data_IF_207517313624
#
_entry.id   IF_207517313624
#
_cell.length_a   1.000
_cell.length_b   1.000
_cell.length_c   1.000
_cell.angle_alpha   90.00
_cell.angle_beta   90.00
_cell.angle_gamma   90.00
#
_symmetry.space_group_name_H-M   'P 1'
#
loop_
_entity.id
_entity.type
_entity.pdbx_description
1 polymer ?
#
# COMPACT_ATOMS: atom_id res chain seq x y z
N UNK A 1 2.35 -13.09 3.15
CA UNK A 1 2.68 -12.02 2.50
C UNK A 1 2.26 -10.99 2.67
N UNK A 2 3.81 -10.31 1.81
CA UNK A 2 3.53 -8.72 1.75
C UNK A 2 2.78 -8.13 2.54
N UNK A 3 2.16 -7.24 2.77
CA UNK A 3 0.72 -6.08 3.36
C UNK A 3 1.46 -4.89 2.84
N UNK A 4 0.70 -4.38 2.13
CA UNK A 4 0.73 -2.89 1.15
C UNK A 4 -0.09 -2.02 1.93
N UNK A 5 0.03 -0.48 2.57
CA UNK A 5 -0.93 -0.19 2.52
C UNK A 5 -1.38 0.51 1.10
N UNK A 6 -2.70 1.05 1.42
CA UNK A 6 -2.90 2.09 -0.23
C UNK A 6 -3.76 3.11 0.40
N UNK A 7 -3.67 4.46 -0.46
CA UNK A 7 -4.88 5.30 0.11
C UNK A 7 -5.99 5.61 -1.41
N UNK A 8 -6.81 5.45 -0.71
CA UNK A 8 -7.78 6.48 -2.06
C UNK A 8 -7.58 7.54 -1.88
N UNK A 9 -7.84 8.19 -3.28
CA UNK A 9 -7.62 9.74 -3.50
C UNK A 9 -8.92 10.28 -3.29
N UNK A 10 -9.97 9.71 -3.78
CA UNK A 10 -11.38 10.39 -3.82
C UNK A 10 -11.91 10.04 -2.37
N UNK A 11 -11.88 9.38 -0.97
CA UNK A 11 -12.71 9.15 -0.54
C UNK A 11 -11.30 9.75 0.95
N UNK A 12 -10.27 9.41 0.35
CA UNK A 12 -9.07 9.97 1.59
C UNK A 12 -8.61 8.39 2.66
N UNK A 13 -9.21 7.60 2.64
CA UNK A 13 -8.81 6.68 3.69
C UNK A 13 -8.38 5.52 2.71
N UNK A 14 -7.67 5.43 3.55
CA UNK A 14 -6.25 4.26 4.13
C UNK A 14 -6.80 3.13 4.11
N UNK A 15 -6.18 1.85 3.33
CA UNK A 15 -6.43 0.55 4.05
C UNK A 15 -5.34 -0.17 3.20
N UNK A 16 -5.35 -1.63 3.91
CA UNK A 16 -4.32 -2.33 3.94
C UNK A 16 -4.86 -3.26 3.41
N UNK A 17 -3.94 -3.87 2.37
CA UNK A 17 -4.20 -5.04 1.44
C UNK A 17 -3.12 -5.47 1.23
N UNK A 18 -3.43 -6.96 1.80
CA UNK A 18 -2.68 -7.77 1.22
C UNK A 18 -1.95 -8.20 0.26
N UNK A 19 -0.91 -8.42 -0.94
CA UNK A 19 -0.75 -8.47 -2.44
C UNK A 19 0.69 -8.88 -1.91
N UNK A 20 0.70 -9.98 -3.27
CA UNK A 20 2.35 -10.72 -3.63
C UNK A 20 2.85 -9.76 -4.13
N UNK A 21 3.80 -9.64 -4.31
CA UNK A 21 4.91 -8.50 -5.14
C UNK A 21 4.06 -8.85 -6.89
N UNK A 22 3.77 -10.46 -6.96
CA UNK A 22 3.83 -10.54 -8.61
C UNK A 22 2.17 -9.50 -8.91
N UNK A 23 1.60 -9.12 -8.02
CA UNK A 23 0.59 -8.59 -8.16
C UNK A 23 0.50 -7.31 -8.30
N UNK A 24 1.39 -6.43 -7.50
CA UNK A 24 1.56 -5.34 -7.02
C UNK A 24 1.63 -4.32 -8.25
N UNK A 25 1.69 -5.03 -9.37
CA UNK A 25 2.24 -3.74 -10.53
C UNK A 25 0.77 -4.19 -11.40
N UNK A 26 0.16 -5.30 -11.75
CA UNK A 26 -0.84 -5.55 -12.45
C UNK A 26 -2.20 -5.33 -12.06
N UNK A 27 -2.68 -5.09 -11.26
CA UNK A 27 -3.93 -5.17 -10.45
C UNK A 27 -3.61 -4.18 -9.22
N UNK A 28 -4.87 -2.44 -9.57
CA UNK A 28 -4.99 -1.96 -8.26
C UNK A 28 -5.84 -2.22 -7.90
N UNK A 29 -5.79 -2.63 -6.63
CA UNK A 29 -7.52 -2.76 -5.72
C UNK A 29 -8.22 -1.63 -5.63
N UNK A 30 -9.48 -2.05 -5.97
CA UNK A 30 -11.05 -0.94 -5.49
C UNK A 30 -10.44 -0.55 -4.02
N UNK A 31 -11.06 0.79 -4.12
CA UNK A 31 -11.40 1.27 -2.62
C UNK A 31 -12.59 -0.03 -2.34
N UNK A 32 -12.99 -0.44 -0.98
CA UNK A 32 -13.79 -0.74 -0.64
C UNK A 32 -14.99 0.04 0.51
N UNK A 33 -14.56 1.63 -0.24
CA UNK A 33 -15.78 2.30 0.48
C UNK A 33 -16.32 3.34 -0.77
N UNK A 34 -15.48 3.00 -1.80
CA UNK A 34 -16.04 4.11 -3.14
C UNK A 34 -16.15 3.30 -4.27
N UNK A 35 -15.19 2.13 -3.81
CA UNK A 35 -15.12 0.91 -5.24
C UNK A 35 -14.70 1.70 -6.28
N UNK A 36 -13.86 3.02 -5.92
CA UNK A 36 -12.71 3.88 -7.22
C UNK A 36 -11.63 2.58 -7.36
N UNK A 37 -10.96 2.94 -8.33
CA UNK A 37 -9.65 2.21 -8.78
C UNK A 37 -8.46 3.50 -8.83
N UNK A 38 -8.92 4.46 -8.49
CA UNK A 38 -8.28 5.81 -7.87
C UNK A 38 -7.55 5.55 -6.96
N UNK A 39 -6.75 4.49 -6.16
CA UNK A 39 -6.08 3.98 -5.54
C UNK A 39 -4.74 4.09 -5.93
N UNK A 40 -3.66 4.86 -4.42
CA UNK A 40 -2.00 4.91 -4.59
C UNK A 40 -1.38 3.98 -3.12
N UNK A 41 -0.36 3.18 -3.61
CA UNK A 41 0.19 2.53 -2.39
C UNK A 41 0.46 3.89 -2.04
N UNK A 42 0.60 3.70 -0.49
CA UNK A 42 1.22 4.21 0.51
C UNK A 42 2.13 2.84 1.09
N UNK A 43 3.37 3.44 0.90
CA UNK A 43 4.77 2.71 1.59
C UNK A 43 5.08 3.64 2.46
N UNK A 44 4.47 3.19 4.02
CA UNK A 44 5.38 3.31 5.26
C UNK A 44 6.63 3.22 4.46
N UNK A 45 7.46 4.88 4.51
CA UNK A 45 9.40 4.36 5.01
C UNK A 45 9.46 4.00 5.72
N UNK A 46 9.78 2.54 5.31
CA UNK A 46 10.50 1.78 6.31
C UNK A 46 12.16 2.65 6.61
N UNK A 47 11.62 3.20 7.76
CA UNK A 47 13.43 3.31 7.65
C UNK A 47 14.13 2.00 8.50
N UNK A 48 15.02 1.18 7.66
CA UNK A 48 15.68 0.31 8.84
C UNK A 48 16.92 0.94 9.44
N UNK A 49 16.30 1.20 10.32
CA UNK A 49 17.89 1.58 11.62
C UNK A 49 18.58 0.52 11.18
N UNK A 50 19.81 1.00 10.39
CA UNK A 50 21.11 0.07 10.24
C UNK A 50 21.99 0.47 11.59
N UNK A 51 21.41 -0.24 12.68
CA UNK A 51 22.35 0.24 13.82
C UNK A 51 23.99 0.34 13.26
N UNK A 52 24.54 1.69 13.20
CA UNK A 52 26.29 1.20 13.00
C UNK A 52 26.63 0.79 14.05
N UNK A 53 27.41 -0.31 13.60
CA UNK A 53 28.26 -1.01 14.70
C UNK A 53 29.36 -0.24 14.92
N UNK A 54 29.57 0.58 15.87
CA UNK A 54 31.13 1.02 16.36
C UNK A 54 32.03 0.32 16.46
#
# INVERSE_FOLDING_TARGET
MPIYEYRCTKCRKRFRYEQSISEHGKRRPACPKCKSRAVEPMFSTFFAKTGRKS
#
